data_IF_741339488568
#
_entry.id   IF_741339488568
#
_cell.length_a   1.000
_cell.length_b   1.000
_cell.length_c   1.000
_cell.angle_alpha   90.00
_cell.angle_beta   90.00
_cell.angle_gamma   90.00
#
_symmetry.space_group_name_H-M   'P 1'
#
loop_
_entity.id
_entity.type
_entity.pdbx_description
1 polymer ?
#
# COMPACT_ATOMS: atom_id res chain seq x y z
N UNK A 1 -76.84 16.35 37.39
CA UNK A 1 -75.95 16.04 38.05
C UNK A 1 -74.92 14.92 37.94
N UNK A 2 -73.64 15.24 37.29
CA UNK A 2 -73.16 14.06 37.82
C UNK A 2 -71.63 15.01 38.05
N UNK A 3 -70.89 14.00 38.84
CA UNK A 3 -69.57 14.91 39.85
C UNK A 3 -68.65 14.89 38.53
N UNK A 4 -67.35 16.06 38.85
CA UNK A 4 -66.44 16.53 38.42
C UNK A 4 -65.33 15.47 39.18
N UNK A 5 -64.69 14.45 38.36
CA UNK A 5 -63.30 14.08 39.16
C UNK A 5 -62.27 14.69 38.53
N UNK A 6 -61.11 15.42 39.30
CA UNK A 6 -60.18 15.89 38.80
C UNK A 6 -58.86 14.93 38.63
N UNK A 7 -58.46 14.92 37.60
CA UNK A 7 -57.11 14.26 37.19
C UNK A 7 -55.93 15.00 37.47
N UNK A 8 -54.90 14.00 38.70
CA UNK A 8 -54.15 14.88 38.88
C UNK A 8 -52.87 14.33 37.83
N UNK A 9 -52.99 14.57 36.89
CA UNK A 9 -51.59 14.92 35.71
C UNK A 9 -49.81 14.93 36.42
N UNK A 10 -49.21 14.03 37.17
CA UNK A 10 -47.72 13.76 37.18
C UNK A 10 -47.07 14.00 35.99
N UNK A 11 -46.57 14.94 36.01
CA UNK A 11 -45.55 15.10 34.81
C UNK A 11 -44.05 14.73 35.25
N UNK A 12 -43.46 13.67 35.14
CA UNK A 12 -42.26 13.41 35.08
C UNK A 12 -41.24 14.14 34.26
N UNK A 13 -40.84 14.77 34.90
CA UNK A 13 -39.32 15.93 33.52
C UNK A 13 -38.33 14.85 33.61
N UNK A 14 -37.49 14.17 31.98
CA UNK A 14 -36.10 13.42 32.38
C UNK A 14 -35.32 14.64 32.90
N UNK A 15 -34.53 13.81 33.83
CA UNK A 15 -33.26 14.28 34.58
C UNK A 15 -32.28 13.76 33.11
N UNK A 16 -31.76 14.91 31.95
CA UNK A 16 -30.89 14.33 31.43
C UNK A 16 -29.46 14.83 31.96
N UNK A 17 -28.76 13.59 32.36
CA UNK A 17 -27.66 13.61 33.02
C UNK A 17 -26.74 13.38 31.73
N UNK A 18 -26.11 14.84 32.35
CA UNK A 18 -25.04 15.69 30.88
C UNK A 18 -23.40 14.53 31.72
N UNK A 19 -23.23 13.84 31.30
CA UNK A 19 -21.76 13.20 31.07
C UNK A 19 -20.68 14.05 30.82
N UNK A 20 -19.79 14.44 31.59
CA UNK A 20 -18.63 15.42 31.10
C UNK A 20 -18.02 14.82 30.17
N UNK A 21 -17.97 14.77 28.66
CA UNK A 21 -16.96 14.53 27.77
C UNK A 21 -15.47 15.15 28.44
N UNK A 22 -14.94 14.08 28.91
CA UNK A 22 -13.48 14.54 29.28
C UNK A 22 -12.77 14.05 27.98
N UNK A 23 -12.51 15.13 27.20
CA UNK A 23 -11.32 15.16 26.00
C UNK A 23 -10.11 14.39 26.58
N UNK A 24 -10.20 12.93 26.65
CA UNK A 24 -8.67 12.47 26.38
C UNK A 24 -7.63 13.23 25.75
N UNK A 25 -6.99 13.67 26.18
CA UNK A 25 -5.92 14.06 24.97
C UNK A 25 -5.19 12.96 24.90
N UNK A 26 -4.91 12.59 23.74
CA UNK A 26 -3.93 11.44 23.57
C UNK A 26 -2.38 11.54 24.07
N UNK A 27 -2.69 10.78 24.89
CA UNK A 27 -1.19 10.81 25.22
C UNK A 27 -0.01 10.09 24.36
N UNK A 28 0.64 10.83 24.41
CA UNK A 28 2.17 10.42 23.31
C UNK A 28 2.47 9.16 24.13
N UNK A 29 2.89 8.51 23.72
CA UNK A 29 3.30 7.18 23.67
C UNK A 29 4.55 7.21 24.62
N UNK A 30 4.66 6.20 25.51
CA UNK A 30 5.83 6.47 26.03
C UNK A 30 7.35 6.45 25.78
N UNK A 31 8.06 7.00 25.67
CA UNK A 31 9.63 7.31 25.19
C UNK A 31 10.12 5.91 25.28
N UNK A 32 9.73 5.08 24.39
CA UNK A 32 10.73 3.48 24.34
C UNK A 32 12.35 3.67 25.10
N UNK A 33 12.78 3.71 25.98
CA UNK A 33 14.52 3.63 26.18
C UNK A 33 14.96 2.11 25.70
N UNK A 34 15.31 2.34 24.99
CA UNK A 34 15.45 0.53 24.33
C UNK A 34 16.57 0.46 25.39
N UNK A 35 16.61 -0.92 25.54
CA UNK A 35 17.43 -1.92 26.49
C UNK A 35 18.08 -2.53 25.30
N UNK A 36 19.97 -2.35 24.93
CA UNK A 36 20.64 -2.74 24.68
C UNK A 36 20.24 -4.38 23.99
N UNK A 37 19.83 -4.96 23.08
CA UNK A 37 19.30 -6.16 22.18
C UNK A 37 18.64 -6.09 21.02
N UNK A 38 19.01 -7.35 20.05
CA UNK A 38 18.27 -7.22 19.29
C UNK A 38 17.27 -6.38 18.68
N UNK A 39 17.19 -6.41 17.43
CA UNK A 39 15.58 -5.66 16.43
C UNK A 39 14.79 -6.15 17.25
N UNK A 40 13.96 -4.85 17.86
CA UNK A 40 12.59 -4.78 17.95
C UNK A 40 11.24 -4.58 16.90
N UNK A 41 10.19 -5.14 17.17
CA UNK A 41 9.33 -4.60 16.48
C UNK A 41 8.08 -4.35 16.88
N UNK A 42 7.05 -3.42 16.56
CA UNK A 42 5.71 -2.46 17.41
C UNK A 42 4.95 -2.51 16.41
N UNK A 43 3.42 -2.97 16.56
CA UNK A 43 2.27 -2.42 15.82
C UNK A 43 1.81 -1.08 15.91
N UNK A 44 1.71 -0.56 14.93
CA UNK A 44 1.68 1.23 15.09
C UNK A 44 0.51 1.47 14.34
N UNK A 45 -0.44 2.57 14.94
CA UNK A 45 -1.85 2.70 13.68
C UNK A 45 -1.34 4.22 13.66
N UNK A 46 -1.22 4.60 12.36
CA UNK A 46 -0.69 5.76 11.50
C UNK A 46 -2.40 6.17 11.33
N UNK A 47 -2.51 7.42 11.09
CA UNK A 47 -3.71 8.36 10.76
C UNK A 47 -3.40 8.89 9.23
N UNK A 48 -4.15 8.90 8.35
CA UNK A 48 -3.97 9.48 7.05
C UNK A 48 -4.61 10.97 7.26
N UNK A 49 -4.19 11.93 6.12
CA UNK A 49 -4.33 13.52 6.40
C UNK A 49 -6.13 13.57 5.96
N UNK A 50 -6.71 12.69 5.66
CA UNK A 50 -8.30 12.39 4.97
C UNK A 50 -8.95 11.60 6.46
N UNK A 51 -7.93 11.21 7.14
CA UNK A 51 -8.54 10.76 8.72
C UNK A 51 -8.61 9.17 8.60
N UNK A 52 -8.28 8.45 7.79
CA UNK A 52 -8.26 6.91 7.75
C UNK A 52 -7.29 6.66 8.76
N UNK A 53 -7.30 5.26 9.10
CA UNK A 53 -6.60 5.05 10.18
C UNK A 53 -6.25 3.09 9.41
N UNK A 54 -4.60 3.66 9.26
CA UNK A 54 -3.99 2.47 9.01
C UNK A 54 -3.27 1.31 10.04
N UNK A 55 -2.82 0.51 9.83
CA UNK A 55 -2.33 -0.94 10.79
C UNK A 55 -0.98 -0.89 9.92
N UNK A 56 -0.03 -1.28 10.73
CA UNK A 56 1.40 -1.48 10.55
C UNK A 56 2.36 -2.24 11.26
N UNK A 57 3.32 -2.19 11.08
CA UNK A 57 4.43 -2.85 11.97
C UNK A 57 5.58 -2.00 11.54
N UNK A 58 6.30 -1.60 12.60
CA UNK A 58 7.83 -0.87 12.67
C UNK A 58 8.62 -2.16 13.40
N UNK A 59 9.87 -2.46 12.06
CA UNK A 59 11.20 -2.71 13.02
C UNK A 59 11.94 -2.01 12.68
N UNK A 60 12.67 -1.83 14.42
CA UNK A 60 13.85 -1.08 14.82
C UNK A 60 14.80 -1.54 14.94
N UNK A 61 15.74 -0.35 14.00
CA UNK A 61 17.19 -1.13 13.75
C UNK A 61 18.14 -0.81 15.27
N UNK A 62 18.97 -1.93 16.08
CA UNK A 62 19.51 -1.53 17.09
C UNK A 62 20.71 -0.51 16.80
N UNK A 63 20.87 -0.36 15.92
CA UNK A 63 21.91 1.15 15.46
C UNK A 63 21.42 1.50 13.49
N UNK A 64 20.43 2.81 13.89
CA UNK A 64 20.07 2.97 12.87
C UNK A 64 20.43 3.89 11.78
N UNK A 65 20.58 3.47 10.52
CA UNK A 65 21.10 4.14 9.86
C UNK A 65 20.15 5.49 8.90
N UNK A 66 20.73 6.55 8.47
CA UNK A 66 19.99 7.68 7.86
C UNK A 66 18.83 7.10 6.98
N UNK A 67 19.12 5.83 6.33
CA UNK A 67 17.73 5.36 5.35
C UNK A 67 16.76 4.64 6.17
N UNK A 68 15.16 4.45 6.29
CA UNK A 68 14.53 3.80 6.46
C UNK A 68 13.53 3.50 5.28
N UNK A 69 12.98 1.84 5.31
CA UNK A 69 12.14 1.16 4.03
C UNK A 69 11.17 1.68 4.88
N UNK A 70 9.98 1.51 4.21
CA UNK A 70 8.74 1.15 3.20
C UNK A 70 7.94 0.31 2.71
N UNK A 71 7.13 -0.95 3.11
CA UNK A 71 7.55 -1.63 2.11
C UNK A 71 5.51 -1.58 2.37
N UNK A 72 4.82 -1.48 0.87
CA UNK A 72 3.89 -1.55 0.37
C UNK A 72 3.31 -2.99 -0.29
N UNK A 73 2.89 -3.49 0.27
CA UNK A 73 1.97 -4.65 0.19
C UNK A 73 0.81 -4.69 -1.39
N UNK A 74 1.01 -5.78 -2.57
CA UNK A 74 0.07 -5.51 -3.88
C UNK A 74 -1.42 -5.77 -3.14
N UNK A 75 -2.30 -5.80 -4.03
CA UNK A 75 -3.74 -6.34 -4.38
C UNK A 75 -3.85 -7.46 -3.21
N UNK A 76 -4.72 -7.82 -2.20
CA UNK A 76 -5.03 -8.74 -1.16
C UNK A 76 -4.57 -8.56 0.21
N UNK A 77 -3.20 -8.29 -0.26
CA UNK A 77 -2.02 -8.00 0.84
C UNK A 77 -2.45 -7.36 1.69
N UNK A 78 -1.61 -7.86 3.06
CA UNK A 78 -1.18 -6.94 4.19
C UNK A 78 0.31 -6.63 4.69
N UNK A 79 0.20 -6.03 5.60
CA UNK A 79 1.64 -5.85 6.16
C UNK A 79 2.44 -7.14 6.69
N UNK A 80 1.81 -7.96 6.87
CA UNK A 80 2.01 -9.36 7.31
C UNK A 80 1.79 -10.51 6.39
N UNK A 81 2.06 -9.88 4.94
CA UNK A 81 1.69 -10.92 3.88
C UNK A 81 3.47 -11.43 2.98
N UNK A 82 3.21 -12.43 2.48
CA UNK A 82 4.45 -12.87 1.99
C UNK A 82 5.77 -13.03 2.88
N UNK A 83 6.91 -12.53 2.17
CA UNK A 83 8.12 -12.07 3.24
C UNK A 83 8.46 -10.66 3.66
N UNK A 84 7.24 -9.65 4.21
CA UNK A 84 7.36 -8.71 4.84
C UNK A 84 8.04 -8.56 6.04
N UNK A 85 7.67 -9.39 6.96
CA UNK A 85 8.15 -9.89 8.18
C UNK A 85 9.53 -9.95 8.31
N UNK A 86 9.98 -11.54 7.16
CA UNK A 86 11.48 -11.62 7.11
C UNK A 86 12.13 -10.62 6.83
N UNK A 87 11.76 -10.02 5.58
CA UNK A 87 12.50 -8.96 5.14
C UNK A 87 12.55 -7.27 6.32
N UNK A 88 11.49 -7.15 7.12
CA UNK A 88 11.97 -6.32 7.99
C UNK A 88 12.84 -6.56 9.02
N UNK A 89 12.63 -7.68 9.34
CA UNK A 89 13.65 -8.14 10.71
C UNK A 89 15.15 -8.15 9.67
N UNK A 90 15.25 -8.60 9.01
CA UNK A 90 16.62 -8.75 8.12
C UNK A 90 16.91 -7.48 8.11
N UNK A 91 16.42 -6.56 7.83
CA UNK A 91 16.49 -5.12 7.32
C UNK A 91 17.17 -4.14 8.43
N UNK A 92 16.45 -4.61 9.77
CA UNK A 92 16.65 -4.03 10.71
C UNK A 92 17.75 -4.57 11.08
N UNK A 93 18.27 -5.58 11.12
CA UNK A 93 19.72 -6.38 11.01
C UNK A 93 20.71 -5.60 10.40
N UNK A 94 20.19 -5.32 9.09
CA UNK A 94 21.03 -4.69 8.48
C UNK A 94 21.08 -2.93 8.63
N UNK A 95 20.79 -2.92 9.80
CA UNK A 95 20.59 -1.33 10.56
C UNK A 95 19.73 -0.19 9.00
N UNK A 96 18.30 -0.74 8.85
CA UNK A 96 17.19 -0.12 8.28
C UNK A 96 16.19 -0.20 9.39
N UNK A 97 15.78 0.80 9.80
CA UNK A 97 14.17 0.72 10.23
C UNK A 97 13.19 0.77 9.23
N UNK A 98 12.54 -0.55 9.57
CA UNK A 98 11.41 -0.37 8.41
C UNK A 98 9.86 -0.93 8.85
N UNK A 99 9.20 -0.27 8.32
CA UNK A 99 7.70 0.22 8.31
C UNK A 99 6.94 -0.69 7.19
N UNK A 100 6.10 -1.67 7.21
CA UNK A 100 5.20 -2.40 6.64
C UNK A 100 3.80 -1.81 7.14
N UNK A 101 3.01 -1.37 6.05
CA UNK A 101 1.76 -0.79 6.29
C UNK A 101 0.81 -1.50 5.06
N UNK A 102 -0.48 -1.28 6.10
CA UNK A 102 -1.98 -1.97 5.31
C UNK A 102 -2.01 -0.47 5.07
N UNK A 103 -2.51 -0.31 3.49
CA UNK A 103 -3.18 0.18 2.67
C UNK A 103 -5.07 0.21 2.60
N UNK A 104 -5.37 1.44 2.71
CA UNK A 104 -6.75 1.40 2.97
C UNK A 104 -7.65 0.15 2.92
N UNK A 105 -7.07 -0.55 1.32
CA UNK A 105 -7.60 -0.98 0.64
C UNK A 105 -6.98 -2.69 0.53
N UNK A 106 -6.44 -3.05 1.94
CA UNK A 106 -5.68 -4.09 2.27
C UNK A 106 -6.66 -5.13 2.67
N UNK A 107 -5.94 -6.70 2.21
CA UNK A 107 -6.99 -7.52 2.11
C UNK A 107 -8.09 -7.63 1.26
N UNK A 108 -8.44 -9.11 1.18
CA UNK A 108 -9.59 -9.53 0.15
C UNK A 108 -10.38 -9.24 -0.18
N UNK A 109 -10.99 -8.53 0.89
CA UNK A 109 -12.21 -7.59 1.05
C UNK A 109 -12.66 -6.30 -0.69
N UNK A 110 -14.08 -6.16 0.12
CA UNK A 110 -14.39 -5.16 -1.87
C UNK A 110 -13.96 -3.97 -1.12
N UNK A 111 -13.07 -3.55 -2.68
CA UNK A 111 -12.70 -2.11 -2.80
C UNK A 111 -13.59 -1.22 -3.26
N UNK A 112 -13.55 0.07 -2.49
CA UNK A 112 -13.98 1.31 -2.49
C UNK A 112 -13.32 2.45 -2.49
N UNK A 113 -12.16 2.46 -1.92
CA UNK A 113 -11.37 3.69 -2.04
C UNK A 113 -11.26 3.76 -3.40
N UNK A 114 -10.73 4.97 -3.99
CA UNK A 114 -9.83 5.20 -5.41
C UNK A 114 -8.41 4.52 -5.26
N UNK A 115 -8.04 4.09 -6.24
CA UNK A 115 -6.25 3.84 -6.51
C UNK A 115 -5.53 4.99 -5.74
N UNK A 116 -5.98 6.17 -6.10
CA UNK A 116 -5.26 7.58 -6.17
C UNK A 116 -5.40 8.05 -4.64
N UNK A 117 -5.88 6.98 -4.08
CA UNK A 117 -5.98 7.01 -2.49
C UNK A 117 -4.84 6.77 -1.75
N UNK A 118 -3.94 5.82 -1.62
CA UNK A 118 -3.15 5.32 -1.69
C UNK A 118 -1.94 6.02 -1.55
N UNK A 119 -1.91 7.09 -2.39
CA UNK A 119 -0.68 8.49 -2.04
C UNK A 119 -0.99 9.18 -0.73
N UNK A 120 -2.37 9.08 0.10
CA UNK A 120 -1.73 9.41 1.31
C UNK A 120 -2.12 8.35 2.57
N UNK A 121 -1.74 7.51 2.18
CA UNK A 121 -1.49 6.04 2.66
C UNK A 121 -0.17 6.19 2.44
N UNK A 122 0.79 6.20 1.63
CA UNK A 122 2.37 6.40 1.71
C UNK A 122 2.47 7.42 2.05
N UNK A 123 1.61 8.49 2.41
CA UNK A 123 2.22 9.71 2.65
C UNK A 123 2.26 9.41 4.69
N UNK A 124 1.14 8.72 5.12
CA UNK A 124 1.06 8.82 6.08
C UNK A 124 2.06 7.95 6.86
N UNK A 125 2.61 7.00 5.98
CA UNK A 125 3.80 6.18 6.19
C UNK A 125 5.28 6.95 6.22
N UNK A 126 5.83 7.92 5.20
CA UNK A 126 6.40 8.66 4.93
C UNK A 126 6.62 10.02 6.28
N UNK A 127 5.51 10.27 6.29
CA UNK A 127 5.51 11.21 7.72
C UNK A 127 6.00 10.80 8.99
N UNK A 128 5.83 8.79 9.11
CA UNK A 128 5.43 8.41 10.29
C UNK A 128 7.51 8.08 10.56
N UNK A 129 7.80 7.70 9.32
CA UNK A 129 9.63 7.55 9.29
C UNK A 129 10.24 8.40 9.60
N UNK A 130 9.82 9.80 8.65
CA UNK A 130 10.29 10.96 9.37
C UNK A 130 10.49 11.88 11.06
N UNK A 131 8.99 11.24 11.42
CA UNK A 131 9.05 11.57 12.86
C UNK A 131 10.21 10.76 14.06
N UNK A 132 10.33 9.62 13.42
CA UNK A 132 11.93 9.07 13.55
C UNK A 132 13.07 9.35 13.21
N UNK A 133 13.52 10.47 12.92
CA UNK A 133 14.23 10.91 12.39
C UNK A 133 14.87 10.69 11.32
N UNK A 134 14.47 9.68 10.23
CA UNK A 134 14.74 9.67 8.99
C UNK A 134 14.90 10.74 7.84
N UNK A 135 16.02 10.61 7.08
CA UNK A 135 15.44 11.98 6.19
C UNK A 135 15.94 11.50 4.69
N UNK A 136 16.26 9.92 4.81
CA UNK A 136 16.30 9.59 3.61
C UNK A 136 15.15 8.12 3.28
N UNK A 137 14.62 8.34 2.63
CA UNK A 137 13.29 6.90 2.42
C UNK A 137 13.77 6.31 1.35
N UNK A 138 13.03 4.49 1.66
CA UNK A 138 13.46 3.47 0.20
C UNK A 138 12.09 2.90 0.51
N UNK A 139 11.91 3.29 -0.76
CA UNK A 139 10.01 2.88 -1.14
C UNK A 139 10.07 1.06 -1.91
N UNK A 140 9.40 0.32 -0.91
CA UNK A 140 9.53 -0.59 -1.46
C UNK A 140 8.25 -1.05 -1.83
N UNK A 141 7.44 -1.62 -3.34
CA UNK A 141 6.24 -1.72 -3.64
C UNK A 141 6.24 -3.33 -4.28
N UNK A 142 5.39 -4.29 -3.90
CA UNK A 142 5.15 -5.66 -4.27
C UNK A 142 3.88 -5.72 -5.22
N UNK A 143 3.89 -6.44 -5.67
CA UNK A 143 2.95 -6.85 -6.95
C UNK A 143 2.50 -5.23 -7.38
N UNK A 144 1.21 -5.14 -7.31
CA UNK A 144 0.43 -3.73 -7.12
C UNK A 144 1.06 -2.63 -6.49
N UNK A 145 1.80 -3.20 -5.19
CA UNK A 145 2.20 -2.34 -4.57
C UNK A 145 3.27 -1.48 -5.07
N UNK A 146 4.25 -1.70 -6.28
CA UNK A 146 4.98 -1.31 -7.43
C UNK A 146 4.05 -0.01 -7.77
N UNK A 147 2.57 -0.52 -8.62
CA UNK A 147 1.85 1.07 -9.25
C UNK A 147 1.89 2.15 -8.02
N UNK A 148 1.70 1.82 -6.84
CA UNK A 148 1.31 2.18 -5.42
C UNK A 148 2.62 3.20 -5.41
N UNK A 149 4.12 2.53 -4.91
CA UNK A 149 4.66 3.47 -4.81
C UNK A 149 5.26 4.24 -5.72
N UNK A 150 5.34 3.94 -6.88
CA UNK A 150 5.57 4.84 -8.18
C UNK A 150 4.61 6.11 -8.56
N UNK A 151 3.17 5.93 -7.99
CA UNK A 151 1.75 6.84 -8.43
C UNK A 151 1.97 7.94 -7.52
N UNK A 152 2.87 7.58 -5.75
CA UNK A 152 3.08 8.34 -5.07
C UNK A 152 4.45 9.43 -5.79
N UNK A 153 5.29 8.82 -5.60
CA UNK A 153 6.44 9.60 -6.37
C UNK A 153 5.94 10.63 -7.34
N UNK A 154 5.62 9.94 -8.77
CA UNK A 154 5.19 10.77 -9.70
C UNK A 154 4.28 11.88 -9.36
N UNK A 155 3.06 11.31 -8.51
CA UNK A 155 2.40 12.94 -7.83
C UNK A 155 3.00 13.68 -6.76
N UNK A 156 3.73 13.25 -6.02
CA UNK A 156 4.59 14.16 -4.54
C UNK A 156 5.64 14.81 -5.02
N UNK A 157 6.26 13.66 -6.07
CA UNK A 157 7.77 14.58 -6.21
C UNK A 157 8.82 14.72 -4.99
N UNK A 158 8.23 14.02 -3.85
CA UNK A 158 9.15 13.86 -2.87
C UNK A 158 10.74 13.81 -2.73
N UNK A 159 11.53 14.87 -2.65
CA UNK A 159 13.21 14.83 -2.73
C UNK A 159 13.49 13.86 -1.48
N UNK A 160 13.04 13.31 -0.66
CA UNK A 160 13.53 12.45 0.27
C UNK A 160 13.41 11.20 -0.14
N UNK A 161 12.95 10.50 -0.82
CA UNK A 161 12.73 9.31 -1.81
C UNK A 161 13.87 8.92 -2.42
N UNK A 162 15.21 8.43 -1.41
CA UNK A 162 16.48 7.95 -2.16
C UNK A 162 16.53 6.77 -3.02
N UNK A 163 15.36 6.23 -3.41
CA UNK A 163 15.40 4.69 -4.01
C UNK A 163 14.12 4.11 -3.85
N UNK A 164 13.94 3.24 -5.08
CA UNK A 164 12.80 2.54 -5.21
C UNK A 164 13.00 1.33 -5.40
N UNK A 165 12.30 0.22 -4.89
CA UNK A 165 12.07 -1.16 -5.10
C UNK A 165 10.97 -1.15 -5.47
N UNK A 166 10.76 -2.76 -6.77
CA UNK A 166 10.15 -3.19 -7.34
C UNK A 166 10.31 -3.93 -7.53
N UNK A 167 8.88 -5.26 -6.63
CA UNK A 167 8.51 -6.53 -6.67
C UNK A 167 7.93 -7.29 -7.49
N UNK A 168 7.91 -8.31 -8.52
CA UNK A 168 7.04 -8.84 -9.15
C UNK A 168 5.76 -7.92 -9.63
N UNK A 169 6.29 -6.51 -10.29
CA UNK A 169 5.40 -5.40 -10.49
C UNK A 169 4.69 -6.37 -11.88
N UNK A 170 3.03 -5.70 -11.65
CA UNK A 170 2.58 -6.35 -12.66
C UNK A 170 2.78 -5.33 -14.36
N UNK A 171 3.44 -4.36 -14.28
CA UNK A 171 3.17 -3.80 -14.89
C UNK A 171 1.73 -2.60 -15.23
N UNK A 172 1.03 -2.21 -16.25
CA UNK A 172 0.09 -1.15 -16.56
C UNK A 172 -1.25 -2.20 -15.95
N UNK A 173 -1.87 -2.11 -15.47
CA UNK A 173 -3.04 -2.52 -14.69
C UNK A 173 -4.36 -3.00 -15.98
N UNK A 174 -4.87 -2.09 -16.45
CA UNK A 174 -5.31 -2.52 -18.03
C UNK A 174 -4.83 -3.77 -18.67
N UNK A 175 -3.35 -3.30 -19.44
CA UNK A 175 -2.50 -4.37 -19.69
C UNK A 175 -2.33 -5.70 -19.13
N UNK A 176 -2.80 -5.84 -17.98
CA UNK A 176 -2.57 -7.07 -17.23
C UNK A 176 -4.09 -7.29 -17.14
N UNK A 177 -5.08 -7.14 -17.55
CA UNK A 177 -6.39 -7.31 -17.45
C UNK A 177 -6.36 -8.14 -19.04
N UNK A 178 -5.54 -7.73 -20.25
CA UNK A 178 -5.80 -7.93 -21.61
C UNK A 178 -4.75 -9.15 -21.68
N UNK A 179 -3.79 -9.30 -21.50
CA UNK A 179 -2.78 -10.50 -21.30
C UNK A 179 -3.71 -11.56 -20.55
N UNK A 180 -4.49 -11.31 -19.53
CA UNK A 180 -5.23 -12.61 -18.91
C UNK A 180 -6.42 -12.95 -19.42
N UNK A 181 -7.06 -12.37 -20.49
CA UNK A 181 -8.53 -12.03 -20.26
C UNK A 181 -8.69 -11.75 -21.86
N UNK A 182 -7.73 -11.15 -22.69
CA UNK A 182 -7.71 -10.62 -24.48
C UNK A 182 -8.40 -9.26 -23.93
N UNK A 183 -8.39 -8.14 -24.88
CA UNK A 183 -9.08 -7.34 -25.11
C UNK A 183 -10.06 -6.76 -24.89
N UNK A 184 -10.73 -7.57 -25.49
CA UNK A 184 -12.58 -7.33 -25.44
C UNK A 184 -13.04 -7.40 -23.85
N UNK A 185 -12.86 -8.37 -23.72
CA UNK A 185 -13.08 -8.30 -21.87
C UNK A 185 -12.51 -7.70 -21.25
N UNK A 186 -11.56 -7.22 -21.41
CA UNK A 186 -10.94 -6.49 -20.34
C UNK A 186 -11.44 -4.99 -20.86
N UNK A 187 -11.75 -4.99 -22.02
CA UNK A 187 -12.60 -3.44 -21.97
C UNK A 187 -13.93 -3.37 -21.50
N UNK A 188 -14.47 -4.36 -21.95
CA UNK A 188 -15.87 -4.54 -21.50
C UNK A 188 -16.13 -3.80 -19.85
N UNK A 189 -15.41 -4.84 -18.91
CA UNK A 189 -15.11 -4.36 -17.67
C UNK A 189 -15.17 -2.32 -17.23
N UNK A 190 -14.11 -2.13 -17.88
CA UNK A 190 -13.97 -0.68 -18.28
C UNK A 190 -15.50 0.28 -18.64
N UNK A 191 -16.16 -0.56 -19.91
CA UNK A 191 -17.12 0.16 -20.32
C UNK A 191 -18.49 -0.15 -19.34
N UNK A 192 -18.67 -1.28 -18.20
CA UNK A 192 -19.69 -1.57 -17.89
C UNK A 192 -19.16 -0.51 -16.12
N UNK A 193 -17.74 -0.10 -15.72
CA UNK A 193 -17.77 0.74 -14.78
C UNK A 193 -17.77 2.20 -15.36
N UNK A 194 -17.97 2.77 -16.74
CA UNK A 194 -18.01 4.17 -17.46
C UNK A 194 -19.42 4.32 -17.52
N UNK A 195 -20.49 3.36 -17.46
CA UNK A 195 -22.20 3.63 -18.01
C UNK A 195 -22.20 3.87 -16.22
N UNK A 196 -21.86 3.30 -15.40
CA UNK A 196 -21.70 2.84 -14.01
C UNK A 196 -21.63 5.01 -13.37
N UNK A 197 -20.60 5.08 -14.11
CA UNK A 197 -20.05 6.41 -13.32
C UNK A 197 -21.00 7.67 -14.17
N UNK A 198 -21.00 7.49 -15.45
CA UNK A 198 -21.96 8.46 -15.98
C UNK A 198 -23.66 8.14 -15.95
N UNK A 199 -24.17 7.47 -15.19
CA UNK A 199 -25.30 7.21 -14.49
C UNK A 199 -25.70 7.61 -12.97
N UNK A 200 -24.13 7.96 -12.45
CA UNK A 200 -24.13 8.63 -11.19
C UNK A 200 -23.66 7.76 -10.13
N UNK A 201 -24.09 6.42 -10.84
CA UNK A 201 -23.45 5.11 -9.72
C UNK A 201 -22.00 4.66 -9.46
N UNK A 202 -21.23 5.57 -9.56
CA UNK A 202 -19.93 5.24 -9.48
C UNK A 202 -19.63 4.22 -8.07
N UNK A 203 -20.50 4.33 -6.74
CA UNK A 203 -20.50 3.63 -6.13
C UNK A 203 -20.88 2.33 -5.85
N UNK A 204 -21.60 1.84 -6.99
CA UNK A 204 -21.69 0.21 -7.03
C UNK A 204 -20.99 -0.75 -7.19
N UNK A 205 -21.16 -1.64 -6.17
CA UNK A 205 -20.14 -3.26 -6.59
C UNK A 205 -20.85 -3.74 -7.85
N UNK A 206 -19.18 -4.23 -8.38
CA UNK A 206 -19.19 -5.05 -9.99
C UNK A 206 -18.63 -5.76 -9.40
N UNK A 207 -18.77 -7.40 -9.76
CA UNK A 207 -17.93 -8.58 -9.96
C UNK A 207 -16.50 -8.40 -10.69
N UNK A 208 -15.68 -8.37 -10.34
CA UNK A 208 -14.40 -8.15 -11.15
C UNK A 208 -13.73 -9.51 -11.18
N UNK A 209 -13.81 -10.24 -12.70
CA UNK A 209 -12.85 -11.27 -12.70
C UNK A 209 -11.29 -10.76 -12.79
N UNK A 210 -10.81 -11.68 -11.45
CA UNK A 210 -9.17 -11.38 -11.67
C UNK A 210 -7.86 -12.70 -12.08
N UNK A 211 -8.71 -13.18 -13.03
CA UNK A 211 -7.96 -14.75 -13.30
C UNK A 211 -7.10 -15.51 -12.09
N UNK A 212 -6.67 -15.72 -12.39
CA UNK A 212 -5.88 -16.53 -11.21
C UNK A 212 -5.86 -16.29 -9.90
N UNK A 213 -6.36 -15.23 -9.47
CA UNK A 213 -6.78 -14.91 -8.41
C UNK A 213 -7.74 -14.86 -8.05
N UNK A 214 -8.91 -15.04 -8.70
CA UNK A 214 -10.04 -15.12 -8.38
C UNK A 214 -11.05 -13.82 -8.70
N UNK A 215 -12.28 -13.73 -7.80
CA UNK A 215 -13.07 -12.53 -8.34
C UNK A 215 -12.94 -11.86 -6.95
N UNK A 216 -13.54 -10.61 -7.05
CA UNK A 216 -13.48 -9.23 -6.47
C UNK A 216 -14.67 -8.23 -6.63
N UNK A 217 -15.37 -7.97 -5.35
CA UNK A 217 -15.33 -6.78 -5.47
C UNK A 217 -15.34 -5.24 -5.58
N UNK A 218 -15.36 -4.94 -6.60
CA UNK A 218 -14.89 -3.21 -6.78
C UNK A 218 -16.13 -2.08 -6.83
N UNK A 219 -16.16 -1.17 -6.55
CA UNK A 219 -16.85 -0.10 -7.08
C UNK A 219 -16.61 0.04 -8.46
N UNK A 220 -17.28 0.65 -9.43
CA UNK A 220 -16.87 1.58 -10.82
C UNK A 220 -15.83 2.27 -10.58
N UNK A 221 -16.30 3.46 -9.39
CA UNK A 221 -14.91 4.16 -9.16
C UNK A 221 -13.36 3.39 -8.50
N UNK A 222 -13.54 2.42 -7.81
CA UNK A 222 -12.54 1.87 -7.56
C UNK A 222 -11.53 1.47 -9.12
N UNK A 223 -12.44 0.97 -9.99
CA UNK A 223 -11.63 -0.07 -11.13
C UNK A 223 -11.20 1.14 -12.20
N UNK A 224 -12.32 2.10 -12.20
CA UNK A 224 -11.85 3.54 -13.08
C UNK A 224 -10.52 4.03 -12.69
N UNK A 225 -10.23 4.13 -11.48
CA UNK A 225 -9.30 4.60 -10.91
C UNK A 225 -7.68 4.35 -11.26
N UNK A 226 -7.84 2.80 -11.74
CA UNK A 226 -6.62 1.81 -11.45
C UNK A 226 -6.30 1.46 -13.30
N UNK A 227 -7.54 0.99 -14.01
CA UNK A 227 -7.72 0.79 -15.25
C UNK A 227 -8.70 1.37 -16.05
N UNK A 228 -9.40 3.09 -15.86
CA UNK A 228 -10.15 3.49 -17.05
C UNK A 228 -8.82 4.56 -17.57
N UNK A 229 -9.57 4.97 -18.50
CA UNK A 229 -9.00 5.99 -19.30
C UNK A 229 -7.45 6.96 -19.35
N UNK A 230 -7.82 7.41 -17.68
CA UNK A 230 -6.74 8.29 -16.74
C UNK A 230 -5.43 7.77 -16.54
N UNK A 231 -5.33 6.11 -16.36
CA UNK A 231 -4.93 5.26 -16.32
C UNK A 231 -3.39 5.64 -15.20
N UNK A 232 -3.97 6.12 -14.32
CA UNK A 232 -3.01 6.82 -13.50
C UNK A 232 -2.12 5.84 -12.52
N UNK A 233 -2.61 4.25 -12.46
CA UNK A 233 -1.75 2.89 -12.40
C UNK A 233 -0.48 2.90 -13.04
N UNK A 234 -0.65 3.35 -13.88
CA UNK A 234 0.29 3.11 -14.99
C UNK A 234 1.75 3.09 -14.85
N UNK A 235 2.66 2.72 -14.64
CA UNK A 235 3.83 2.37 -14.31
C UNK A 235 4.94 3.02 -14.57
N UNK A 236 4.81 3.05 -16.34
CA UNK A 236 5.61 3.32 -16.97
C UNK A 236 5.39 5.01 -17.41
N UNK A 237 4.48 5.44 -17.39
CA UNK A 237 4.64 6.67 -17.28
C UNK A 237 4.86 7.53 -16.05
N UNK A 238 4.67 6.68 -14.67
CA UNK A 238 4.65 7.12 -13.42
C UNK A 238 6.44 7.32 -13.58
N UNK A 239 7.20 6.01 -13.78
CA UNK A 239 8.41 5.96 -13.72
C UNK A 239 9.12 6.85 -14.59
N UNK A 240 8.60 7.42 -15.52
CA UNK A 240 9.60 8.65 -16.36
C UNK A 240 9.56 9.70 -15.36
N UNK A 241 8.70 10.13 -14.58
CA UNK A 241 8.82 11.20 -13.30
C UNK A 241 9.97 10.63 -11.94
N UNK A 242 10.10 9.24 -12.10
CA UNK A 242 10.89 9.17 -10.95
C UNK A 242 12.42 9.20 -11.47
N UNK A 243 13.07 9.88 -10.58
CA UNK A 243 14.40 10.29 -11.07
C UNK A 243 15.76 9.70 -9.69
N UNK A 244 15.17 8.93 -8.53
CA UNK A 244 15.89 7.88 -7.86
C UNK A 244 16.30 7.03 -8.47
N UNK A 245 17.50 6.19 -7.90
CA UNK A 245 18.20 4.83 -8.36
C UNK A 245 16.46 3.97 -8.09
N UNK A 246 16.12 3.40 -8.95
CA UNK A 246 15.12 1.64 -9.18
C UNK A 246 16.12 0.57 -9.24
N UNK A 247 15.07 -0.29 -8.32
CA UNK A 247 15.95 -1.87 -8.24
C UNK A 247 14.46 -2.65 -8.64
N UNK A 248 14.78 -3.58 -9.89
CA UNK A 248 13.60 -4.63 -10.03
C UNK A 248 14.31 -5.79 -9.78
N UNK A 249 13.13 -6.52 -9.62
CA UNK A 249 13.00 -8.12 -8.92
C UNK A 249 12.05 -8.45 -9.12
N UNK A 250 12.29 -9.43 -10.28
CA UNK A 250 11.39 -10.74 -10.61
C UNK A 250 11.55 -12.28 -10.77
N UNK A 251 10.32 -13.14 -10.08
CA UNK A 251 10.84 -14.33 -10.23
C UNK A 251 10.63 -14.97 -11.87
N UNK A 252 11.22 -15.87 -12.03
CA UNK A 252 11.49 -16.72 -13.72
C UNK A 252 10.23 -17.35 -13.60
N UNK A 253 9.84 -18.04 -12.50
CA UNK A 253 8.38 -18.88 -12.46
C UNK A 253 7.10 -18.28 -12.20
N UNK A 254 7.33 -17.12 -11.72
CA UNK A 254 5.79 -16.12 -12.14
C UNK A 254 4.38 -16.17 -13.16
N UNK A 255 3.57 -16.52 -12.46
CA UNK A 255 2.67 -17.15 -13.60
C UNK A 255 1.70 -15.87 -13.94
N UNK A 256 1.59 -15.35 -12.83
CA UNK A 256 0.46 -13.84 -12.22
C UNK A 256 1.10 -12.77 -13.67
N UNK A 257 2.05 -12.42 -13.86
CA UNK A 257 2.67 -11.66 -14.38
C UNK A 257 3.19 -12.07 -15.83
N UNK A 258 3.57 -10.99 -17.25
CA UNK A 258 3.70 -11.52 -18.47
C UNK A 258 5.77 -11.71 -18.00
N UNK A 259 5.63 -12.16 -18.67
CA UNK A 259 7.60 -12.79 -18.96
C UNK A 259 8.37 -11.48 -19.14
N UNK A 260 7.48 -10.66 -19.63
CA UNK A 260 9.06 -9.04 -20.26
C UNK A 260 8.37 -7.91 -19.47
N UNK A 261 7.72 -8.13 -18.31
CA UNK A 261 7.13 -7.22 -17.63
C UNK A 261 8.68 -6.11 -16.97
N UNK A 262 9.48 -7.15 -16.08
CA UNK A 262 10.86 -6.47 -15.68
C UNK A 262 11.61 -5.81 -16.47
N UNK A 263 11.77 -6.32 -17.94
CA UNK A 263 12.27 -5.49 -18.66
C UNK A 263 11.62 -3.98 -19.44
N UNK A 264 10.40 -4.34 -19.46
CA UNK A 264 9.75 -3.38 -19.84
C UNK A 264 9.67 -1.99 -18.57
N UNK A 265 9.77 -2.06 -17.53
CA UNK A 265 9.51 -1.72 -16.37
C UNK A 265 11.35 -1.19 -16.33
N UNK A 266 12.40 -1.86 -16.37
CA UNK A 266 13.71 -1.71 -16.58
C UNK A 266 13.99 -0.55 -17.63
N UNK A 267 13.50 -0.84 -19.29
CA UNK A 267 13.37 0.20 -19.62
C UNK A 267 12.93 1.69 -19.37
N UNK A 268 11.73 1.49 -19.15
CA UNK A 268 10.37 2.57 -18.66
C UNK A 268 11.74 3.63 -17.38
N UNK A 269 12.48 2.59 -16.52
CA UNK A 269 12.98 3.51 -15.30
C UNK A 269 14.60 4.04 -16.34
N UNK A 270 15.07 4.12 -17.12
CA UNK A 270 16.05 4.39 -17.83
C UNK A 270 17.16 3.28 -17.42
N UNK A 271 18.54 3.71 -17.86
CA UNK A 271 19.90 3.09 -18.26
C UNK A 271 20.38 2.71 -16.49
N UNK A 272 20.05 3.31 -15.75
CA UNK A 272 20.73 3.34 -14.03
C UNK A 272 19.81 2.06 -13.54
N UNK A 273 18.23 1.59 -14.18
CA UNK A 273 17.59 0.81 -13.40
C UNK A 273 18.25 -0.55 -13.00
N UNK A 274 18.29 -1.15 -12.26
CA UNK A 274 18.98 -2.42 -11.84
C UNK A 274 17.89 -3.79 -12.00
N UNK A 275 17.64 -4.36 -13.36
CA UNK A 275 16.98 -5.89 -12.77
C UNK A 275 17.63 -7.07 -12.71
N UNK A 276 16.87 -7.84 -11.27
CA UNK A 276 17.23 -9.32 -11.27
C UNK A 276 16.47 -9.73 -11.69
N UNK A 277 16.41 -11.15 -12.11
CA UNK A 277 15.70 -12.32 -11.64
C UNK A 277 16.10 -13.57 -10.82
N UNK A 278 15.22 -14.20 -10.28
CA UNK A 278 15.40 -15.01 -9.23
C UNK A 278 14.69 -16.47 -10.13
N UNK A 279 15.83 -17.11 -10.23
CA UNK A 279 15.63 -18.48 -10.63
C UNK A 279 14.68 -19.13 -9.81
N UNK A 280 13.32 -19.76 -10.43
CA UNK A 280 12.21 -20.83 -10.39
C UNK A 280 11.56 -20.18 -9.09
N UNK A 281 11.80 -18.68 -9.10
CA UNK A 281 10.96 -18.09 -7.96
C UNK A 281 9.29 -17.86 -8.16
N UNK A 282 8.17 -17.66 -7.85
CA UNK A 282 7.14 -17.50 -8.36
C UNK A 282 6.90 -16.30 -8.21
N UNK A 283 5.73 -15.71 -7.82
CA UNK A 283 5.00 -14.32 -7.62
C UNK A 283 5.37 -13.54 -6.50
N UNK A 284 5.12 -14.71 -5.20
CA UNK A 284 5.01 -14.13 -3.87
C UNK A 284 6.55 -14.39 -3.02
N UNK A 285 7.63 -14.83 -4.33
CA UNK A 285 9.02 -15.86 -3.50
C UNK A 285 8.73 -16.87 -2.46
N UNK A 286 7.87 -17.85 -2.50
CA UNK A 286 7.42 -18.61 -1.79
C UNK A 286 8.99 -19.52 -2.20
N UNK A 287 9.60 -19.74 -0.75
CA UNK A 287 10.53 -20.86 -0.54
C UNK A 287 12.38 -20.09 -1.48
N UNK A 288 11.93 -18.87 -1.58
CA UNK A 288 13.25 -17.97 -2.09
C UNK A 288 13.17 -16.33 -1.57
N UNK A 289 12.63 -16.87 -0.79
CA UNK A 289 13.03 -15.54 0.16
C UNK A 289 13.78 -14.42 0.56
N UNK A 290 14.90 -15.73 0.98
CA UNK A 290 16.36 -15.48 1.49
C UNK A 290 17.21 -14.91 0.59
N UNK A 291 16.53 -15.30 -0.96
CA UNK A 291 17.14 -15.05 -1.80
C UNK A 291 16.95 -13.62 -2.39
N UNK A 292 15.83 -13.64 -2.03
CA UNK A 292 15.10 -12.11 -2.38
C UNK A 292 15.79 -10.84 -1.14
N UNK A 293 15.51 -11.67 -0.14
CA UNK A 293 16.27 -10.57 0.98
C UNK A 293 17.54 -10.03 0.21
N UNK A 294 18.33 -11.03 0.24
CA UNK A 294 20.16 -10.93 0.03
C UNK A 294 19.70 -9.95 -1.08
N UNK A 295 19.16 -9.91 -2.13
CA UNK A 295 19.11 -9.46 -3.40
C UNK A 295 18.93 -7.77 -3.23
N UNK A 296 17.25 -7.53 -1.95
CA UNK A 296 17.25 -6.49 -1.92
C UNK A 296 18.64 -5.75 -1.11
N UNK A 297 18.61 -6.74 0.13
CA UNK A 297 19.89 -6.18 0.86
C UNK A 297 21.16 -5.75 0.87
N UNK A 298 21.49 -6.44 -0.24
CA UNK A 298 22.92 -6.23 -0.86
C UNK A 298 22.59 -4.89 -1.91
N UNK A 299 21.77 -4.68 -3.05
CA UNK A 299 21.40 -3.33 -3.63
C UNK A 299 21.30 -2.16 -2.88
N UNK A 300 20.64 -2.44 -1.44
CA UNK A 300 20.59 -1.07 -0.39
C UNK A 300 21.86 -0.71 0.00
N UNK A 301 23.38 -1.59 -0.11
CA UNK A 301 24.10 -0.72 0.76
C UNK A 301 24.84 -0.46 -0.61
N UNK A 302 24.82 -0.29 -1.62
CA UNK A 302 25.13 0.42 -2.64
C UNK A 302 24.62 1.65 -3.00
N UNK A 303 23.35 1.97 -2.64
CA UNK A 303 22.45 3.56 -2.90
C UNK A 303 22.20 4.20 -1.75
N UNK A 304 22.79 3.16 -0.50
CA UNK A 304 22.80 4.15 0.66
C UNK A 304 23.50 4.79 1.74
N UNK A 305 24.38 5.09 0.67
CA UNK A 305 25.73 5.81 1.31
C UNK A 305 25.10 7.20 1.23
#
# INVERSE_FOLDING_TARGET
>A
MPKLRALLSNALLPMCLVWPVTSALAQAPPAHVPTKAACSSELVVLRTSDGVRLQGIVFHASKPRPNALLLVHGYGGAFYSAYFAKLGEAAAQAGYDTLALNMRDHDAGPKKSSFTDNQTDIAAGVAYLRQLGHKRLVLLGQSMGTNRVLYYQAASGDPDIAATILVSGPGDLFEWNVWQFGKDKAQASVDDALKLQQAGHEEEMMVVDLGPIGKALYTARYLLSMRGPDRRSNPYTNLAKVKNPVFIVQGTADKLIAPDIGKRLQTAAGPTAVLVSIECAEHDFDNHESQLIEKVLGWLSTVAQ
#
